data_IF_264743648158
#
_entry.id   IF_264743648158
#
_cell.length_a   1.000
_cell.length_b   1.000
_cell.length_c   1.000
_cell.angle_alpha   90.00
_cell.angle_beta   90.00
_cell.angle_gamma   90.00
#
_symmetry.space_group_name_H-M   'P 1'
#
loop_
_entity.id
_entity.type
_entity.pdbx_description
1 polymer ?
#
# COMPACT_ATOMS: atom_id res chain seq x y z
N UNK A 1 3.43 13.07 9.18
CA UNK A 1 3.93 12.53 7.84
C UNK A 1 3.04 11.99 6.80
N UNK A 2 2.55 12.62 5.89
CA UNK A 2 1.53 12.11 5.05
C UNK A 2 1.98 10.36 4.31
N UNK A 3 2.05 9.42 4.82
CA UNK A 3 1.92 8.03 4.42
C UNK A 3 1.55 7.79 2.56
N UNK A 4 2.45 8.11 2.05
CA UNK A 4 1.47 7.26 0.45
C UNK A 4 0.90 6.55 0.61
N UNK A 5 -0.49 6.53 -0.10
CA UNK A 5 -1.27 5.63 -0.07
C UNK A 5 -0.29 4.22 -1.09
N UNK A 6 -1.09 3.29 -0.61
CA UNK A 6 -0.70 1.46 -1.17
C UNK A 6 -1.21 1.94 -2.51
N UNK A 7 -0.74 1.50 -3.61
CA UNK A 7 -1.16 1.76 -5.26
C UNK A 7 -1.69 0.32 -5.38
N UNK A 8 -2.56 0.28 -6.47
CA UNK A 8 -3.43 -0.81 -6.59
C UNK A 8 -2.63 -2.51 -6.91
N UNK A 9 -1.21 -2.07 -7.73
CA UNK A 9 -0.30 -3.15 -7.62
C UNK A 9 -0.26 -4.30 -6.48
N UNK A 10 0.61 -3.13 -5.70
CA UNK A 10 0.79 -3.26 -4.15
C UNK A 10 -0.03 -3.71 -3.51
N UNK A 11 -1.79 -3.44 -3.47
CA UNK A 11 -2.07 -3.58 -2.71
C UNK A 11 -2.98 -5.27 -3.27
N UNK A 12 -3.15 -5.48 -4.29
CA UNK A 12 -3.13 -6.84 -5.02
C UNK A 12 -2.25 -7.75 -4.61
N UNK A 13 -0.57 -7.42 -4.84
CA UNK A 13 0.08 -8.45 -4.38
C UNK A 13 0.53 -9.07 -2.52
N UNK A 14 -0.20 -7.43 -2.02
CA UNK A 14 -0.64 -7.59 -0.44
C UNK A 14 -1.50 -8.77 -0.21
N UNK A 15 -2.60 -8.27 -0.64
CA UNK A 15 -3.95 -9.32 -0.43
C UNK A 15 -3.60 -10.08 -0.71
N UNK A 16 -2.90 -10.72 -1.62
CA UNK A 16 -2.21 -12.58 -2.16
C UNK A 16 -1.19 -12.96 -1.41
N UNK A 17 -0.59 -12.13 -0.93
CA UNK A 17 0.43 -12.61 0.23
C UNK A 17 -0.37 -13.01 1.35
N UNK A 18 -1.37 -12.24 2.05
CA UNK A 18 -2.24 -12.28 2.96
C UNK A 18 -2.82 -13.86 2.77
N UNK A 19 -3.26 -14.00 1.74
CA UNK A 19 -4.46 -15.18 1.66
C UNK A 19 -3.75 -16.45 1.51
N UNK A 20 -2.30 -16.46 0.68
CA UNK A 20 -1.85 -17.48 0.15
C UNK A 20 -0.79 -18.30 1.24
N UNK A 21 0.08 -16.60 1.67
CA UNK A 21 1.46 -17.15 2.33
C UNK A 21 1.50 -16.73 3.53
N UNK A 22 0.25 -16.73 4.63
CA UNK A 22 -0.10 -16.09 5.61
C UNK A 22 0.66 -14.74 6.02
N UNK A 23 0.62 -13.52 5.08
CA UNK A 23 1.28 -12.05 4.92
C UNK A 23 2.91 -12.43 4.63
N UNK A 24 3.51 -13.64 4.15
CA UNK A 24 4.81 -13.64 4.14
C UNK A 24 5.13 -13.44 2.22
N UNK A 25 6.42 -13.30 2.08
CA UNK A 25 6.48 -12.84 0.64
C UNK A 25 8.28 -12.68 0.59
N UNK A 26 8.64 -13.71 0.07
CA UNK A 26 9.67 -14.01 -0.62
C UNK A 26 10.19 -13.49 -1.69
N UNK A 27 10.82 -13.11 -2.66
CA UNK A 27 11.67 -11.63 -3.41
C UNK A 27 11.40 -13.21 -4.59
N UNK A 28 11.57 -14.22 -5.39
CA UNK A 28 11.22 -15.27 -5.51
C UNK A 28 9.65 -15.08 -6.05
N UNK A 29 8.78 -15.21 -5.27
CA UNK A 29 7.09 -15.34 -5.12
C UNK A 29 6.85 -13.99 -6.05
N UNK A 30 7.29 -13.03 -4.95
CA UNK A 30 6.96 -11.29 -6.08
C UNK A 30 7.04 -11.58 -7.18
N UNK A 31 8.29 -12.27 -7.81
CA UNK A 31 9.18 -11.72 -9.52
C UNK A 31 7.78 -13.17 -9.92
N UNK A 32 7.54 -14.44 -9.40
CA UNK A 32 6.87 -15.41 -10.23
C UNK A 32 5.14 -14.39 -10.34
N UNK A 33 4.36 -13.72 -9.21
CA UNK A 33 3.21 -13.25 -9.42
C UNK A 33 3.02 -12.12 -10.13
N UNK A 34 4.17 -11.18 -10.29
CA UNK A 34 4.52 -10.28 -11.09
C UNK A 34 4.38 -10.36 -12.50
N UNK A 35 5.17 -11.80 -12.92
CA UNK A 35 5.20 -12.20 -14.35
C UNK A 35 3.80 -12.60 -14.85
N UNK A 36 3.00 -13.75 -13.67
CA UNK A 36 1.90 -14.30 -14.19
C UNK A 36 1.00 -12.74 -14.75
N UNK A 37 0.88 -11.73 -13.73
CA UNK A 37 0.21 -10.13 -13.84
C UNK A 37 0.80 -9.66 -15.17
N UNK A 38 1.71 -9.86 -15.65
CA UNK A 38 2.83 -8.94 -16.69
C UNK A 38 2.98 -7.50 -16.69
N UNK A 39 2.89 -7.22 -15.48
CA UNK A 39 3.35 -5.69 -14.63
C UNK A 39 4.39 -5.33 -15.26
N UNK A 40 5.82 -6.45 -15.59
CA UNK A 40 6.77 -5.71 -16.16
C UNK A 40 7.92 -5.01 -15.23
N UNK A 41 7.59 -5.46 -14.01
CA UNK A 41 8.50 -5.25 -13.12
C UNK A 41 9.68 -5.75 -13.20
N UNK A 42 11.02 -5.14 -13.06
CA UNK A 42 12.44 -5.92 -13.38
C UNK A 42 12.72 -6.04 -11.66
N UNK A 43 13.92 -7.09 -12.29
CA UNK A 43 14.47 -7.87 -10.46
C UNK A 43 14.70 -6.36 -9.79
N UNK A 44 15.24 -5.60 -10.61
CA UNK A 44 15.61 -4.24 -9.79
C UNK A 44 14.73 -3.22 -8.74
N UNK A 45 13.92 -3.40 -9.82
CA UNK A 45 12.63 -2.40 -9.50
C UNK A 45 11.71 -3.25 -8.04
N UNK A 46 11.83 -4.47 -8.22
CA UNK A 46 11.42 -5.12 -7.25
C UNK A 46 12.00 -5.14 -5.35
N UNK A 47 13.35 -4.93 -5.63
CA UNK A 47 13.98 -4.76 -4.77
C UNK A 47 14.29 -3.51 -4.28
N UNK A 48 14.46 -2.44 -5.07
CA UNK A 48 14.40 -1.15 -4.66
C UNK A 48 13.01 -0.93 -4.03
N UNK A 49 11.63 -1.13 -4.46
CA UNK A 49 10.25 -1.57 -3.94
C UNK A 49 9.93 -2.07 -2.48
N UNK A 50 11.36 -3.77 -2.75
CA UNK A 50 10.90 -4.60 -0.77
C UNK A 50 12.05 -3.43 0.12
N UNK A 51 13.14 -2.52 -0.55
CA UNK A 51 13.62 -1.84 0.73
C UNK A 51 12.67 -0.36 1.14
N UNK A 52 12.08 0.38 -0.23
CA UNK A 52 11.36 1.53 0.08
C UNK A 52 9.98 0.47 1.12
N UNK A 53 9.44 -0.20 0.96
CA UNK A 53 8.50 -0.92 1.92
C UNK A 53 9.00 -1.34 3.06
N UNK A 54 9.69 -2.06 3.49
CA UNK A 54 10.99 -1.95 4.54
C UNK A 54 10.91 -0.36 5.36
N UNK A 55 11.52 0.37 4.71
CA UNK A 55 11.65 1.52 5.04
C UNK A 55 10.21 2.50 5.99
N UNK A 56 9.50 2.38 5.16
CA UNK A 56 8.01 2.52 5.43
C UNK A 56 7.12 1.95 6.47
N UNK A 57 8.42 0.58 6.80
CA UNK A 57 7.34 -0.18 7.45
C UNK A 57 5.86 -1.01 7.70
N UNK A 58 5.97 -1.20 5.91
CA UNK A 58 4.87 -2.02 5.07
C UNK A 58 5.33 -3.09 5.47
N UNK A 59 6.42 -3.67 5.27
CA UNK A 59 6.98 -5.31 5.26
C UNK A 59 8.17 -5.12 6.17
N UNK A 60 8.43 -6.39 6.65
CA UNK A 60 9.56 -6.52 7.74
C UNK A 60 10.22 -7.77 7.30
N UNK A 61 11.65 -8.18 8.20
CA UNK A 61 12.34 -9.05 7.51
C UNK A 61 11.56 -10.58 8.31
N UNK A 62 11.32 -11.92 7.91
CA UNK A 62 10.90 -12.96 8.49
C UNK A 62 11.78 -13.30 9.70
N UNK A 63 11.82 -13.33 10.47
CA UNK A 63 13.20 -13.88 11.95
C UNK A 63 13.25 -15.27 11.61
N UNK A 64 12.53 -16.28 10.88
CA UNK A 64 12.48 -17.98 10.67
C UNK A 64 13.14 -18.10 9.40
N UNK A 65 13.08 -17.33 8.23
CA UNK A 65 13.40 -17.18 6.89
C UNK A 65 13.86 -16.00 6.53
N UNK A 66 15.02 -16.08 6.33
CA UNK A 66 16.33 -14.83 5.97
C UNK A 66 15.67 -14.12 4.33
N UNK A 67 14.85 -14.68 4.07
CA UNK A 67 14.91 -14.61 2.24
C UNK A 67 13.78 -14.10 1.75
N UNK A 68 12.51 -14.42 2.94
CA UNK A 68 11.51 -13.70 3.44
C UNK A 68 10.79 -12.59 4.17
N UNK A 69 9.72 -11.92 3.58
CA UNK A 69 9.27 -10.43 4.68
C UNK A 69 7.84 -10.86 4.91
N UNK A 70 7.77 -10.49 6.16
CA UNK A 70 6.00 -10.63 6.46
C UNK A 70 5.57 -9.25 6.27
N UNK A 71 3.98 -9.00 5.83
CA UNK A 71 3.12 -7.80 5.64
C UNK A 71 3.48 -7.39 7.58
N UNK A 72 3.35 -6.21 7.65
CA UNK A 72 3.15 -5.68 8.84
C UNK A 72 1.67 -5.33 9.23
N UNK A 73 1.34 -4.86 10.63
CA UNK A 73 -0.03 -4.79 10.89
C UNK A 73 -0.11 -2.68 9.86
N UNK A 74 1.07 -2.09 9.81
CA UNK A 74 0.76 -0.69 9.16
C UNK A 74 -0.29 -0.97 7.41
N UNK A 75 0.34 -2.25 7.08
CA UNK A 75 0.03 -2.51 5.15
C UNK A 75 -1.61 -2.78 6.14
N UNK A 76 -1.95 -3.64 6.47
CA UNK A 76 -3.11 -3.95 6.85
C UNK A 76 -4.46 -3.22 7.52
N UNK A 77 -4.07 -2.18 8.37
CA UNK A 77 -4.74 -0.72 8.74
C UNK A 77 -4.90 -0.11 7.40
N UNK A 78 -4.14 -0.03 6.28
CA UNK A 78 -3.98 0.50 5.02
C UNK A 78 -4.87 -0.20 3.96
N UNK A 79 -5.24 -1.36 3.56
CA UNK A 79 -6.00 -2.55 3.00
C UNK A 79 -7.48 -2.21 3.72
N UNK A 80 -7.89 -2.32 5.16
CA UNK A 80 -8.98 -2.48 5.13
C UNK A 80 -9.30 -1.28 5.63
N UNK A 81 -8.78 0.16 5.66
CA UNK A 81 -9.52 1.23 5.24
C UNK A 81 -9.76 1.38 3.49
N UNK A 82 -11.38 1.55 3.35
CA UNK A 82 -11.64 1.75 1.80
C UNK A 82 -10.79 3.10 1.50
N UNK A 83 -9.73 3.24 0.18
CA UNK A 83 -9.69 4.13 -0.21
C UNK A 83 -10.91 5.12 -0.77
N UNK A 84 -11.22 5.84 0.12
CA UNK A 84 -12.57 7.10 -0.24
C UNK A 84 -11.19 8.05 -0.84
N UNK A 85 -10.28 7.58 -2.18
CA UNK A 85 -10.45 8.37 -3.25
C UNK A 85 -11.68 9.50 -3.43
N UNK A 86 -12.52 10.10 -2.74
CA UNK A 86 -13.17 11.05 -3.25
C UNK A 86 -12.56 12.46 -3.01
N UNK A 87 -12.35 13.00 -4.43
CA UNK A 87 -11.82 14.13 -4.70
C UNK A 87 -12.48 15.36 -3.68
N UNK A 88 -12.13 15.65 -2.58
CA UNK A 88 -12.22 16.50 -1.58
C UNK A 88 -12.01 18.13 -2.48
N UNK A 89 -12.29 18.58 -3.61
CA UNK A 89 -12.13 20.13 -3.70
C UNK A 89 -12.45 20.67 -2.74
N UNK A 90 -11.43 20.83 -1.86
CA UNK A 90 -11.17 22.17 -1.21
C UNK A 90 -11.58 23.50 -1.62
N UNK A 91 -12.01 25.10 -0.84
CA UNK A 91 -12.57 25.00 0.42
C UNK A 91 -13.48 25.71 0.29
N UNK A 92 -14.72 25.31 1.64
CA UNK A 92 -15.33 26.79 2.09
C UNK A 92 -15.59 28.17 1.18
N UNK A 93 -16.71 28.08 1.31
CA UNK A 93 -17.68 29.59 0.90
C UNK A 93 -18.75 29.50 1.30
N UNK A 94 -19.52 28.89 2.75
CA UNK A 94 -20.50 29.09 3.53
C UNK A 94 -20.14 30.68 3.55
N UNK A 95 -21.07 31.43 2.38
CA UNK A 95 -21.30 32.88 2.96
C UNK A 95 -22.70 32.64 3.60
N UNK A 96 -22.93 32.69 4.92
CA UNK A 96 -23.97 32.72 5.48
C UNK A 96 -24.75 34.51 5.28
N UNK A 97 -24.90 34.70 4.73
CA UNK A 97 -25.98 36.38 4.75
C UNK A 97 -27.00 36.13 5.27
N UNK A 98 -27.31 36.39 6.55
CA UNK A 98 -28.01 36.96 7.00
C UNK A 98 -28.97 38.09 6.40
N UNK A 99 -30.03 38.12 6.25
CA UNK A 99 -30.73 39.56 6.20
C UNK A 99 -31.15 40.22 6.99
N UNK A 100 -30.71 42.02 6.28
CA UNK A 100 -31.70 42.81 6.13
C UNK A 100 -31.20 43.40 8.36
N UNK A 101 -30.88 44.63 8.16
CA UNK A 101 -31.31 45.69 8.66
C UNK A 101 -30.58 47.24 9.11
N UNK A 102 -30.68 47.96 8.38
CA UNK A 102 -30.80 49.68 9.00
C UNK A 102 -31.14 50.59 7.89
#
# INVERSE_FOLDING_TARGET
>A
TTSLPINQQEQQLFERALREEDGKMAYTQIMEWVGEWGWGWSNHNIRDRLKLWEQKGWIAKDPDRSNARYITGTVMQKLDKPTNATNATNPQQTADKPLTNR
#
